data_IF_162718216734
#
_entry.id   IF_162718216734
#
_cell.length_a   1.000
_cell.length_b   1.000
_cell.length_c   1.000
_cell.angle_alpha   90.00
_cell.angle_beta   90.00
_cell.angle_gamma   90.00
#
_symmetry.space_group_name_H-M   'P 1'
#
loop_
_entity.id
_entity.type
_entity.pdbx_description
1 polymer ?
#
# COMPACT_ATOMS: atom_id res chain seq x y z
N UNK A 1 -10.09 28.69 -1.22
CA UNK A 1 -9.12 28.39 -1.99
C UNK A 1 -9.56 26.60 -2.17
N UNK A 2 -9.16 26.39 -3.50
CA UNK A 2 -8.96 24.87 -3.90
C UNK A 2 -7.87 24.35 -2.60
N UNK A 3 -8.89 23.18 -2.02
CA UNK A 3 -7.87 22.87 -0.89
C UNK A 3 -7.90 21.03 -1.79
N UNK A 4 -6.70 20.27 -1.74
CA UNK A 4 -6.25 18.98 -1.80
C UNK A 4 -5.90 18.02 -0.39
N UNK A 5 -6.58 16.54 -0.73
CA UNK A 5 -5.95 15.37 0.24
C UNK A 5 -5.00 15.03 0.03
N UNK A 6 -4.12 15.10 1.17
CA UNK A 6 -2.30 14.55 0.85
C UNK A 6 -2.94 12.85 1.02
N UNK A 7 -1.80 11.97 0.03
CA UNK A 7 -2.22 10.88 -0.32
C UNK A 7 -1.57 9.67 0.74
N UNK A 8 -0.84 10.37 1.63
CA UNK A 8 0.27 9.79 2.68
C UNK A 8 0.04 9.99 4.00
N UNK A 9 -1.01 11.03 4.30
CA UNK A 9 -1.95 11.26 5.74
C UNK A 9 -3.06 11.48 5.99
N UNK A 10 -4.10 11.63 4.57
CA UNK A 10 -5.37 11.88 4.14
C UNK A 10 -5.63 13.59 4.97
N UNK A 11 -4.41 14.43 5.38
CA UNK A 11 -5.45 15.93 6.02
C UNK A 11 -5.45 16.40 4.52
N UNK A 12 -5.89 17.78 4.84
CA UNK A 12 -5.99 18.46 3.86
C UNK A 12 -5.28 19.42 3.65
N UNK A 13 -4.92 20.09 2.52
CA UNK A 13 -3.91 20.96 2.58
C UNK A 13 -4.18 22.27 1.13
N UNK A 14 -4.01 23.44 1.18
CA UNK A 14 -4.10 24.14 0.55
C UNK A 14 -3.20 24.30 -0.40
N UNK A 15 -1.81 23.84 0.49
CA UNK A 15 -0.43 24.13 -0.42
C UNK A 15 0.16 22.67 -0.02
N UNK A 16 -0.17 21.56 -1.14
CA UNK A 16 0.59 20.29 -0.76
C UNK A 16 2.02 20.35 -0.83
N UNK A 17 2.94 20.97 -1.74
CA UNK A 17 4.03 20.93 -1.67
C UNK A 17 4.76 21.37 -0.14
N UNK A 18 4.30 22.55 0.49
CA UNK A 18 4.45 22.85 1.47
C UNK A 18 4.47 22.03 2.83
N UNK A 19 3.02 21.45 2.56
CA UNK A 19 2.42 20.47 3.43
C UNK A 19 3.53 18.74 3.84
N UNK A 20 3.78 18.57 2.57
CA UNK A 20 4.93 17.54 2.04
C UNK A 20 6.22 17.51 2.67
N UNK A 21 6.75 18.90 2.53
CA UNK A 21 8.36 19.46 2.90
C UNK A 21 8.27 19.08 4.54
N UNK A 22 6.98 19.96 5.31
CA UNK A 22 7.14 20.32 6.19
C UNK A 22 6.78 19.05 7.19
N UNK A 23 5.75 18.15 6.91
CA UNK A 23 4.55 16.73 7.60
C UNK A 23 5.88 15.55 7.68
N UNK A 24 5.97 15.72 6.17
CA UNK A 24 6.69 14.37 5.43
C UNK A 24 8.21 14.36 5.53
N UNK A 25 8.51 15.46 5.85
CA UNK A 25 10.11 15.60 5.60
C UNK A 25 10.70 15.59 3.96
N UNK A 26 10.05 15.86 2.78
CA UNK A 26 9.88 15.30 1.62
C UNK A 26 11.05 16.41 1.10
N UNK A 27 12.25 16.30 1.19
CA UNK A 27 13.36 16.93 0.93
C UNK A 27 13.88 16.78 -1.00
N UNK A 28 12.96 15.75 -1.40
CA UNK A 28 14.06 15.15 -2.84
C UNK A 28 12.99 16.49 -3.65
N UNK A 29 13.36 16.75 -4.25
CA UNK A 29 12.20 17.90 -5.39
C UNK A 29 11.99 17.10 -6.12
N UNK A 30 12.47 16.27 -7.08
CA UNK A 30 12.02 15.55 -8.16
C UNK A 30 10.69 14.57 -7.49
N UNK A 31 11.09 13.77 -6.49
CA UNK A 31 9.98 13.27 -5.68
C UNK A 31 8.27 13.97 -5.17
N UNK A 32 9.16 14.91 -4.62
CA UNK A 32 7.83 16.34 -4.04
C UNK A 32 7.52 16.83 -5.69
N UNK A 33 7.68 16.86 -6.66
CA UNK A 33 7.23 17.54 -8.14
C UNK A 33 6.38 16.17 -8.39
N UNK A 34 6.78 14.84 -8.19
CA UNK A 34 6.15 13.27 -8.97
C UNK A 34 4.81 13.34 -7.70
N UNK A 35 4.82 13.91 -6.80
CA UNK A 35 3.79 13.38 -5.58
C UNK A 35 3.03 14.61 -5.65
N UNK A 36 3.31 16.26 -5.92
CA UNK A 36 2.15 17.03 -6.47
C UNK A 36 1.51 16.77 -7.34
N UNK A 37 2.01 16.85 -8.69
CA UNK A 37 1.90 15.78 -9.66
C UNK A 37 0.28 14.73 -9.32
N UNK A 38 0.65 14.32 -9.24
CA UNK A 38 -0.31 12.83 -8.42
C UNK A 38 -1.61 13.49 -7.69
N UNK A 39 -0.93 14.40 -6.67
CA UNK A 39 -2.16 14.57 -5.74
C UNK A 39 -3.37 16.06 -5.98
N UNK A 40 -2.70 16.65 -7.51
CA UNK A 40 -3.67 17.79 -7.78
C UNK A 40 -3.76 17.15 -9.25
N UNK A 41 -3.56 16.00 -9.85
CA UNK A 41 -4.02 15.27 -10.94
C UNK A 41 -3.65 16.13 -12.36
N UNK A 42 -1.93 16.96 -12.18
CA UNK A 42 -1.46 17.69 -13.06
C UNK A 42 -1.08 16.74 -14.20
N UNK A 43 -1.18 16.97 -15.17
CA UNK A 43 -0.15 16.35 -16.08
C UNK A 43 1.00 15.98 -16.48
N UNK A 44 1.80 15.15 -16.47
CA UNK A 44 3.26 15.33 -16.53
C UNK A 44 3.17 15.14 -18.41
N UNK A 45 4.40 15.40 -18.95
CA UNK A 45 4.40 15.19 -20.41
C UNK A 45 4.80 13.93 -20.74
N UNK A 46 4.29 12.97 -20.62
CA UNK A 46 5.46 11.38 -20.03
C UNK A 46 4.98 11.14 -21.53
N UNK A 47 5.58 10.31 -21.98
CA UNK A 47 5.24 8.92 -22.83
C UNK A 47 4.16 8.24 -21.90
N UNK A 48 3.22 7.93 -22.66
CA UNK A 48 1.49 7.04 -21.61
C UNK A 48 1.42 5.69 -22.78
N UNK A 49 1.14 4.90 -21.72
CA UNK A 49 0.84 3.39 -21.88
C UNK A 49 -0.68 3.37 -22.26
N UNK A 50 -1.15 2.77 -23.17
CA UNK A 50 -2.71 2.53 -23.10
C UNK A 50 -3.11 1.74 -21.81
N UNK A 51 -3.77 1.88 -20.79
CA UNK A 51 -5.04 1.15 -20.00
C UNK A 51 -5.48 0.05 -20.07
N UNK A 52 -5.87 0.20 -21.64
CA UNK A 52 -7.24 -0.81 -22.24
C UNK A 52 -6.41 -2.37 -22.15
N UNK A 53 -6.68 -3.06 -21.69
CA UNK A 53 -6.28 -4.11 -21.82
C UNK A 53 -6.67 -4.93 -23.04
N UNK A 54 -4.76 -5.60 -23.27
CA UNK A 54 -5.14 -6.58 -24.80
C UNK A 54 -4.72 -5.69 -25.48
N UNK A 55 -4.46 -4.14 -25.15
CA UNK A 55 -4.09 -2.91 -26.04
C UNK A 55 -2.37 -3.73 -26.20
N UNK A 56 -1.96 -3.26 -27.37
CA UNK A 56 -0.57 -3.55 -27.65
C UNK A 56 0.23 -2.29 -28.12
N UNK A 57 -0.43 -1.11 -28.17
CA UNK A 57 0.23 0.41 -28.26
C UNK A 57 0.97 0.75 -27.44
N UNK A 58 2.07 0.62 -27.03
CA UNK A 58 3.10 0.57 -26.02
C UNK A 58 3.04 2.33 -25.29
N UNK A 59 3.33 2.79 -26.51
CA UNK A 59 4.16 4.20 -25.83
C UNK A 59 3.49 5.29 -27.02
N UNK A 60 2.84 6.06 -26.38
CA UNK A 60 2.15 7.30 -27.13
C UNK A 60 1.94 8.52 -26.42
N UNK A 61 2.42 9.75 -27.03
CA UNK A 61 2.19 11.24 -26.69
C UNK A 61 0.59 11.29 -26.64
N UNK A 62 -0.35 10.67 -27.63
CA UNK A 62 -1.30 11.52 -28.20
C UNK A 62 -2.71 10.43 -28.32
N UNK A 63 -2.34 9.85 -26.71
CA UNK A 63 -3.16 8.62 -25.61
C UNK A 63 -4.29 9.24 -26.00
N UNK A 64 -5.14 10.18 -25.51
CA UNK A 64 -6.36 10.66 -26.36
C UNK A 64 -7.31 10.20 -27.31
N UNK A 65 -6.10 10.67 -28.38
CA UNK A 65 -6.57 10.72 -29.96
C UNK A 65 -6.93 8.81 -29.89
N UNK A 66 -5.64 8.30 -29.18
CA UNK A 66 -5.39 7.00 -29.52
C UNK A 66 -6.79 6.33 -29.37
N UNK A 67 -7.20 6.57 -27.64
CA UNK A 67 -8.07 6.14 -27.03
C UNK A 67 -9.95 6.24 -27.88
N UNK A 68 -9.62 7.37 -28.68
CA UNK A 68 -11.12 8.17 -29.43
C UNK A 68 -10.88 6.68 -30.74
N UNK A 69 -9.85 7.09 -31.96
CA UNK A 69 -9.79 6.00 -32.50
C UNK A 69 -10.19 4.74 -32.60
N UNK A 70 -9.39 4.20 -31.53
CA UNK A 70 -9.64 2.54 -31.38
C UNK A 70 -10.15 2.02 -30.67
N UNK A 71 -10.79 2.59 -29.37
CA UNK A 71 -11.48 2.06 -28.64
C UNK A 71 -13.06 2.45 -28.32
N UNK A 72 -12.76 3.88 -28.79
CA UNK A 72 -14.14 4.50 -29.15
C UNK A 72 -14.79 4.64 -28.28
N UNK A 73 -14.42 5.19 -26.85
CA UNK A 73 -14.79 5.21 -25.27
C UNK A 73 -15.49 6.22 -25.35
N UNK A 74 -16.73 6.50 -24.44
CA UNK A 74 -17.24 7.52 -24.16
C UNK A 74 -16.41 8.74 -23.17
N UNK A 75 -16.35 10.08 -23.12
CA UNK A 75 -16.03 11.04 -22.72
C UNK A 75 -15.54 10.73 -20.92
N UNK A 76 -16.52 9.61 -20.12
CA UNK A 76 -16.15 9.70 -18.58
C UNK A 76 -14.91 8.87 -18.63
N UNK A 77 -14.99 7.61 -19.19
CA UNK A 77 -14.17 6.37 -19.83
C UNK A 77 -12.82 6.75 -20.01
N UNK A 78 -13.01 8.11 -21.15
CA UNK A 78 -11.65 8.55 -21.74
C UNK A 78 -10.72 9.26 -20.14
N UNK A 79 -12.15 10.30 -19.65
CA UNK A 79 -11.40 11.10 -18.48
C UNK A 79 -10.41 9.92 -17.66
N UNK A 80 -11.27 8.60 -17.42
CA UNK A 80 -11.14 7.85 -16.07
C UNK A 80 -9.16 7.26 -16.91
N UNK A 81 -9.82 6.94 -18.06
CA UNK A 81 -8.42 6.15 -18.66
C UNK A 81 -7.11 7.27 -18.66
N UNK A 82 -7.33 7.99 -19.08
CA UNK A 82 -6.57 9.29 -18.77
C UNK A 82 -6.26 9.39 -17.34
N UNK A 83 -6.64 10.01 -16.61
CA UNK A 83 -6.36 9.53 -15.14
C UNK A 83 -5.52 8.33 -14.72
N UNK A 84 -5.81 7.30 -15.22
CA UNK A 84 -5.37 6.02 -15.07
C UNK A 84 -3.92 6.25 -15.59
N UNK A 85 -3.55 6.38 -16.71
CA UNK A 85 -2.46 6.29 -17.25
C UNK A 85 -1.15 7.24 -16.81
N UNK A 86 -1.51 8.34 -16.64
CA UNK A 86 -1.38 9.89 -15.41
C UNK A 86 -0.49 8.86 -14.57
N UNK A 87 -1.63 8.93 -13.38
CA UNK A 87 -1.26 8.12 -12.25
C UNK A 87 -0.27 6.71 -12.40
N UNK A 88 -0.28 5.69 -13.18
CA UNK A 88 0.94 4.77 -13.84
C UNK A 88 1.83 5.49 -14.38
N UNK A 89 2.19 6.43 -15.35
CA UNK A 89 3.48 7.04 -15.63
C UNK A 89 3.97 7.37 -14.19
N UNK A 90 3.50 7.92 -13.18
CA UNK A 90 4.15 8.78 -12.32
C UNK A 90 4.64 7.97 -11.05
N UNK A 91 3.87 6.55 -10.74
CA UNK A 91 4.13 5.94 -10.37
C UNK A 91 5.47 4.89 -10.86
N UNK A 92 5.22 4.96 -12.24
CA UNK A 92 6.74 4.84 -12.92
C UNK A 92 8.12 5.36 -12.58
N UNK A 93 7.72 6.48 -12.28
CA UNK A 93 8.84 7.74 -12.54
C UNK A 93 9.33 7.42 -11.18
N UNK A 94 8.15 7.82 -9.95
CA UNK A 94 8.84 7.34 -8.60
C UNK A 94 9.48 6.25 -8.41
N UNK A 95 9.20 4.73 -9.05
CA UNK A 95 10.12 3.92 -9.03
C UNK A 95 11.47 3.82 -9.83
N UNK A 96 11.29 4.80 -10.94
CA UNK A 96 13.31 4.43 -11.42
C UNK A 96 13.48 5.49 -10.94
N UNK A 97 12.95 6.31 -10.33
CA UNK A 97 13.83 7.20 -9.80
C UNK A 97 14.52 6.76 -8.05
N UNK A 98 13.32 5.74 -7.80
CA UNK A 98 14.37 5.16 -6.42
C UNK A 98 15.08 3.89 -6.49
N UNK A 99 15.16 3.53 -8.40
CA UNK A 99 16.62 2.54 -8.66
C UNK A 99 17.69 3.20 -9.04
N UNK A 100 17.87 4.89 -8.84
CA UNK A 100 19.21 5.37 -8.58
C UNK A 100 19.69 5.65 -7.39
N UNK A 101 18.97 4.92 -6.48
CA UNK A 101 19.69 5.40 -4.90
C UNK A 101 19.30 6.99 -4.88
N UNK A 102 18.77 7.67 -4.82
CA UNK A 102 18.94 9.40 -5.28
C UNK A 102 19.55 9.93 -3.38
N UNK A 103 20.10 10.79 -3.58
CA UNK A 103 20.51 11.59 -2.48
C UNK A 103 19.69 13.11 -2.66
N UNK A 104 18.98 13.75 -1.54
CA UNK A 104 18.40 13.11 -0.35
C UNK A 104 17.51 11.93 -0.61
N UNK A 105 17.37 10.78 0.22
CA UNK A 105 16.20 9.10 -0.18
C UNK A 105 15.12 9.91 -0.33
N UNK A 106 14.42 9.14 -1.15
CA UNK A 106 13.60 9.14 -0.92
C UNK A 106 12.49 9.04 0.30
N UNK A 107 10.81 9.30 0.82
CA UNK A 107 10.30 9.42 1.80
C UNK A 107 9.02 8.45 1.25
N UNK A 108 8.55 8.64 0.13
CA UNK A 108 7.16 8.50 -0.28
C UNK A 108 7.63 6.87 -0.59
N UNK A 109 6.37 6.36 -0.58
CA UNK A 109 6.15 4.86 -1.26
C UNK A 109 5.33 4.56 -1.86
N UNK A 110 4.66 5.35 -2.30
CA UNK A 110 3.42 5.21 -3.38
C UNK A 110 3.12 4.33 -4.69
N UNK A 111 4.71 4.08 -5.04
CA UNK A 111 5.78 3.25 -6.35
C UNK A 111 5.56 2.09 -5.45
N UNK A 112 5.86 1.71 -4.30
CA UNK A 112 6.04 0.34 -3.75
C UNK A 112 4.44 -0.40 -3.46
N UNK A 113 3.96 -0.46 -3.98
CA UNK A 113 2.55 -0.80 -3.11
C UNK A 113 2.67 -2.20 -2.57
N UNK A 114 1.97 -1.67 -1.36
CA UNK A 114 2.33 -1.95 0.08
C UNK A 114 1.79 -3.17 0.51
N UNK A 115 0.40 -3.86 -0.74
CA UNK A 115 -0.26 -4.53 -0.54
C UNK A 115 0.18 -6.20 -0.62
N UNK A 116 -0.24 -6.70 0.53
CA UNK A 116 0.06 -8.22 0.67
C UNK A 116 -0.40 -9.29 -0.39
N UNK A 117 -1.31 -8.08 -1.12
CA UNK A 117 -1.77 -9.23 -2.58
C UNK A 117 -1.02 -9.16 -3.80
N UNK A 118 -0.06 -8.54 -3.74
CA UNK A 118 1.15 -8.36 -5.35
C UNK A 118 1.73 -9.86 -5.27
N UNK A 119 2.27 -10.47 -3.90
CA UNK A 119 2.92 -11.85 -3.67
C UNK A 119 2.06 -12.72 -3.68
N UNK A 120 0.97 -12.66 -3.88
CA UNK A 120 0.03 -13.52 -3.21
C UNK A 120 -0.40 -14.59 -4.24
N UNK A 121 -0.14 -16.08 -4.13
CA UNK A 121 -0.20 -16.99 -5.15
C UNK A 121 -1.83 -17.75 -5.34
N UNK A 122 -1.94 -18.26 -6.35
CA UNK A 122 -3.04 -19.04 -6.93
C UNK A 122 -3.61 -20.13 -6.08
N UNK A 123 -2.00 -20.89 -5.34
CA UNK A 123 -2.10 -21.85 -4.68
C UNK A 123 -2.59 -21.22 -2.88
N UNK A 124 -1.75 -20.15 -2.87
CA UNK A 124 -2.14 -19.52 -1.15
C UNK A 124 -3.93 -19.17 -1.10
N UNK A 125 -4.64 -18.70 -2.28
CA UNK A 125 -5.54 -18.77 -1.97
C UNK A 125 -6.58 -19.72 -2.29
N UNK A 126 -6.50 -20.62 -3.53
CA UNK A 126 -6.77 -22.30 -3.46
C UNK A 126 -6.74 -22.54 -1.72
N UNK A 127 -5.47 -22.58 -0.95
CA UNK A 127 -5.84 -23.18 0.50
C UNK A 127 -6.24 -22.14 1.53
N UNK A 128 -6.72 -21.43 1.03
CA UNK A 128 -7.60 -20.49 2.15
C UNK A 128 -8.60 -21.26 3.31
N UNK A 129 -8.37 -21.13 4.25
CA UNK A 129 -9.08 -21.63 5.55
C UNK A 129 -10.37 -21.12 5.60
N UNK A 130 -11.45 -21.85 5.71
CA UNK A 130 -12.53 -21.20 6.01
C UNK A 130 -12.74 -21.11 7.62
N UNK A 131 -13.19 -19.84 7.97
CA UNK A 131 -13.36 -19.53 9.46
C UNK A 131 -14.85 -19.53 10.12
N UNK A 132 -15.32 -20.15 11.26
CA UNK A 132 -16.67 -20.58 11.94
C UNK A 132 -17.51 -19.33 11.63
N UNK A 133 -17.45 -18.33 11.11
CA UNK A 133 -17.71 -16.88 10.49
C UNK A 133 -18.40 -17.05 8.91
N UNK A 134 -17.38 -17.65 8.11
CA UNK A 134 -17.84 -17.73 7.18
C UNK A 134 -16.73 -17.36 5.84
N UNK A 135 -15.99 -16.23 6.50
CA UNK A 135 -14.94 -16.01 5.71
C UNK A 135 -13.78 -17.13 5.59
N UNK A 136 -13.10 -16.26 4.11
CA UNK A 136 -12.02 -17.02 3.74
C UNK A 136 -10.57 -16.72 4.54
N UNK A 137 -9.70 -17.34 5.35
CA UNK A 137 -8.39 -16.31 5.51
C UNK A 137 -7.48 -17.43 4.47
N UNK A 138 -6.47 -16.17 4.33
CA UNK A 138 -5.67 -16.15 3.46
C UNK A 138 -4.10 -16.31 3.76
N UNK A 139 -3.55 -17.22 3.55
CA UNK A 139 -1.87 -17.22 4.29
C UNK A 139 -0.88 -16.70 3.88
N UNK A 140 -0.61 -15.44 3.15
CA UNK A 140 0.29 -14.93 2.34
C UNK A 140 1.98 -15.16 2.61
N UNK A 141 2.92 -16.06 2.25
CA UNK A 141 4.28 -16.21 2.54
C UNK A 141 5.17 -15.33 2.27
N UNK A 142 5.15 -15.02 1.11
CA UNK A 142 5.76 -14.05 0.19
C UNK A 142 5.05 -12.77 0.32
N UNK A 143 5.70 -11.63 1.48
CA UNK A 143 5.60 -9.97 1.04
C UNK A 143 6.33 -9.40 1.80
N UNK A 144 6.43 -8.34 0.72
CA UNK A 144 7.50 -7.15 1.81
C UNK A 144 7.91 -7.08 2.70
N UNK A 145 7.39 -7.44 3.68
CA UNK A 145 7.76 -7.59 5.52
C UNK A 145 7.72 -8.47 6.03
N UNK A 146 8.15 -9.97 5.39
CA UNK A 146 7.45 -11.03 5.48
C UNK A 146 8.68 -11.78 6.88
N UNK A 147 10.24 -11.31 6.26
CA UNK A 147 11.30 -11.59 7.16
C UNK A 147 10.87 -11.01 8.28
N UNK A 148 9.94 -9.78 8.75
CA UNK A 148 10.16 -8.87 10.13
C UNK A 148 8.67 -9.68 10.53
N UNK A 149 7.16 -9.91 10.19
CA UNK A 149 6.32 -10.21 10.46
C UNK A 149 5.74 -11.66 10.37
N UNK A 150 6.86 -12.72 9.93
CA UNK A 150 6.20 -13.57 9.63
C UNK A 150 5.49 -13.32 8.25
N UNK A 151 3.78 -14.56 8.28
CA UNK A 151 3.16 -15.00 7.38
C UNK A 151 2.09 -14.11 7.52
N UNK A 152 1.47 -12.97 6.68
CA UNK A 152 0.26 -12.23 6.65
C UNK A 152 -0.83 -13.18 6.40
N UNK A 153 -1.60 -12.85 7.27
CA UNK A 153 -3.21 -13.20 7.34
C UNK A 153 -4.04 -12.39 6.92
N UNK A 154 -5.17 -12.87 5.35
CA UNK A 154 -6.03 -12.00 5.22
C UNK A 154 -7.30 -12.41 5.19
N UNK A 155 -8.31 -12.01 5.53
CA UNK A 155 -9.85 -12.35 6.07
C UNK A 155 -10.63 -11.83 4.81
N UNK A 156 -11.07 -12.66 4.08
CA UNK A 156 -12.17 -12.26 2.93
C UNK A 156 -13.50 -12.80 2.93
N UNK A 157 -14.25 -11.73 2.81
CA UNK A 157 -15.81 -12.43 2.86
C UNK A 157 -16.14 -13.49 1.79
N UNK A 158 -16.86 -14.20 1.50
CA UNK A 158 -17.28 -14.56 0.88
C UNK A 158 -17.41 -14.02 -0.43
N UNK A 159 -17.92 -13.10 -0.89
CA UNK A 159 -18.30 -12.19 -2.04
C UNK A 159 -16.70 -12.28 -2.55
N UNK A 160 -15.91 -11.36 -1.63
CA UNK A 160 -14.29 -10.88 -1.89
C UNK A 160 -13.70 -12.45 -2.32
N UNK A 161 -13.43 -13.40 -1.61
CA UNK A 161 -13.20 -14.55 -1.98
C UNK A 161 -13.70 -15.13 -3.91
N UNK A 162 -14.98 -15.00 -3.66
CA UNK A 162 -15.29 -15.76 -5.39
C UNK A 162 -14.77 -14.68 -6.25
N UNK A 163 -14.84 -13.16 -5.93
CA UNK A 163 -14.36 -12.34 -6.95
C UNK A 163 -12.63 -12.47 -7.35
N UNK A 164 -11.94 -12.92 -6.11
CA UNK A 164 -10.62 -12.95 -6.42
C UNK A 164 -10.14 -14.40 -6.69
N UNK A 165 -10.94 -15.36 -6.52
CA UNK A 165 -10.61 -16.86 -7.18
C UNK A 165 -11.56 -16.74 -9.03
N UNK A 166 -12.32 -15.83 -9.17
CA UNK A 166 -12.84 -16.32 -10.57
C UNK A 166 -11.47 -14.57 -11.48
N UNK A 167 -11.34 -14.04 -10.73
CA UNK A 167 -10.30 -13.42 -11.38
C UNK A 167 -8.59 -13.90 -11.80
N UNK A 168 -8.60 -14.93 -11.01
CA UNK A 168 -7.14 -15.80 -10.95
C UNK A 168 -7.83 -17.03 -12.03
N UNK A 169 -8.88 -17.35 -12.16
CA UNK A 169 -9.25 -18.14 -12.95
C UNK A 169 -9.16 -17.90 -14.76
N UNK A 170 -9.87 -16.36 -14.66
CA UNK A 170 -9.92 -15.31 -15.94
C UNK A 170 -8.10 -15.45 -16.60
N UNK A 171 -7.77 -15.26 -15.49
CA UNK A 171 -6.06 -14.66 -15.99
C UNK A 171 -5.07 -15.95 -16.33
N UNK A 172 -5.57 -17.23 -15.99
CA UNK A 172 -5.11 -18.62 -16.77
C UNK A 172 -5.57 -19.14 -18.17
N UNK A 173 -7.03 -18.76 -18.22
CA UNK A 173 -7.52 -19.48 -19.66
C UNK A 173 -6.94 -18.01 -20.93
N UNK A 174 -6.11 -16.67 -20.39
CA UNK A 174 -5.77 -15.46 -21.62
C UNK A 174 -4.75 -16.46 -22.26
N UNK A 175 -4.50 -16.59 -23.76
CA UNK A 175 -3.71 -17.02 -24.28
C UNK A 175 -2.78 -16.03 -24.42
N UNK A 176 -1.18 -16.45 -23.66
CA UNK A 176 -0.21 -15.30 -23.68
C UNK A 176 0.27 -15.00 -22.39
N UNK A 177 0.01 -15.74 -21.30
CA UNK A 177 0.49 -15.52 -20.21
C UNK A 177 1.31 -16.33 -19.80
N UNK A 178 2.23 -16.84 -20.23
CA UNK A 178 3.18 -18.09 -20.07
C UNK A 178 4.51 -17.60 -19.46
N UNK A 179 4.22 -16.57 -19.10
CA UNK A 179 5.56 -15.75 -18.11
C UNK A 179 5.07 -15.04 -16.87
N UNK A 180 5.10 -16.39 -15.30
CA UNK A 180 5.13 -15.66 -14.26
C UNK A 180 3.77 -15.56 -13.45
N UNK A 181 2.93 -16.92 -12.86
CA UNK A 181 2.39 -16.92 -11.82
C UNK A 181 2.74 -15.78 -10.72
N UNK A 182 2.42 -14.46 -10.77
CA UNK A 182 2.10 -13.43 -9.45
C UNK A 182 1.16 -12.32 -10.21
N UNK A 183 0.64 -12.17 -8.86
CA UNK A 183 -0.45 -11.53 -8.91
C UNK A 183 0.36 -9.91 -9.42
N UNK A 184 -0.43 -9.51 -10.67
CA UNK A 184 -0.31 -8.07 -10.50
C UNK A 184 -1.50 -6.94 -9.96
N UNK A 185 -2.10 -6.91 -9.00
CA UNK A 185 -3.08 -6.42 -8.39
C UNK A 185 -2.80 -4.91 -8.62
N UNK A 186 -2.88 -4.20 -9.84
CA UNK A 186 -2.62 -2.91 -10.04
C UNK A 186 -3.25 -2.68 -10.94
N UNK A 187 -4.12 -3.45 -10.98
CA UNK A 187 -5.11 -3.71 -12.14
C UNK A 187 -6.18 -3.24 -11.68
N UNK A 188 -7.07 -1.82 -11.39
CA UNK A 188 -8.31 -1.60 -10.78
C UNK A 188 -9.17 -2.28 -11.39
N UNK A 189 -10.50 -2.54 -11.41
CA UNK A 189 -11.17 -3.25 -12.14
C UNK A 189 -12.21 -2.14 -13.11
N UNK A 190 -12.22 -2.80 -14.61
CA UNK A 190 -13.36 -2.58 -14.86
C UNK A 190 -14.99 -2.55 -14.26
N UNK A 191 -15.55 -1.73 -14.42
CA UNK A 191 -16.17 -1.09 -13.66
C UNK A 191 -17.62 -1.34 -14.70
N UNK A 192 -18.34 -2.12 -15.02
CA UNK A 192 -19.94 -2.28 -15.92
C UNK A 192 -20.74 -1.32 -14.50
N UNK A 193 -21.96 -1.04 -15.04
CA UNK A 193 -22.47 -0.38 -14.00
C UNK A 193 -23.66 -1.00 -13.49
N UNK A 194 -23.28 -1.60 -12.48
CA UNK A 194 -24.20 -2.35 -11.55
C UNK A 194 -24.48 -1.25 -10.31
N UNK A 195 -25.21 -0.86 -10.05
CA UNK A 195 -25.38 -0.13 -8.44
C UNK A 195 -25.64 -0.51 -7.36
N UNK A 196 -24.58 -1.10 -7.10
CA UNK A 196 -24.56 -1.76 -5.87
C UNK A 196 -22.94 -1.46 -4.91
N UNK A 197 -22.79 -0.60 -3.90
CA UNK A 197 -21.90 0.41 -3.26
C UNK A 197 -21.33 -1.55 -2.65
N UNK A 198 -20.01 -0.97 -3.09
CA UNK A 198 -18.57 -1.16 -2.56
C UNK A 198 -18.38 -1.30 -0.95
N UNK A 199 -18.22 -2.42 -0.15
CA UNK A 199 -18.17 -2.22 1.39
C UNK A 199 -16.73 -1.86 1.50
N UNK A 200 -16.11 -0.98 2.57
CA UNK A 200 -14.35 -0.39 2.62
C UNK A 200 -14.09 -1.85 2.88
N UNK A 201 -12.86 -2.46 2.77
CA UNK A 201 -12.12 -3.43 3.52
C UNK A 201 -11.19 -2.75 4.98
N UNK A 202 -12.07 -3.55 5.92
CA UNK A 202 -11.44 -3.49 7.36
C UNK A 202 -10.45 -4.30 7.83
N UNK A 203 -9.25 -3.62 7.56
CA UNK A 203 -8.49 -4.01 8.67
C UNK A 203 -8.51 -3.70 10.28
N UNK A 204 -8.69 -5.27 10.72
CA UNK A 204 -8.61 -4.99 12.43
C UNK A 204 -7.18 -5.32 12.20
N UNK A 205 -6.67 -3.66 12.79
CA UNK A 205 -5.80 -3.99 14.05
C UNK A 205 -6.64 -4.06 15.58
N UNK A 206 -6.16 -6.05 16.16
CA UNK A 206 -6.47 -6.14 17.95
C UNK A 206 -5.77 -5.35 18.11
N UNK A 207 -5.80 -4.67 19.66
CA UNK A 207 -5.52 -4.59 20.71
C UNK A 207 -4.87 -5.85 21.66
N UNK A 208 -3.51 -6.25 21.70
CA UNK A 208 -3.56 -7.35 22.55
C UNK A 208 -3.67 -6.47 24.16
N UNK A 209 -4.81 -7.05 24.80
CA UNK A 209 -4.78 -6.55 25.95
C UNK A 209 -4.62 -7.70 27.15
N UNK A 210 -3.28 -7.71 27.99
CA UNK A 210 -3.21 -8.30 28.68
C UNK A 210 -4.25 -8.49 30.49
N UNK A 211 -4.56 -9.42 30.45
CA UNK A 211 -5.60 -9.64 31.76
C UNK A 211 -4.36 -9.83 32.85
N UNK A 212 -3.93 -9.07 33.58
CA UNK A 212 -3.70 -9.20 35.07
C UNK A 212 -4.53 -9.53 35.89
N UNK A 213 -4.96 -10.35 36.65
CA UNK A 213 -5.02 -10.72 37.67
C UNK A 213 -4.75 -10.24 38.83
N UNK A 214 -5.41 -9.85 39.72
CA UNK A 214 -5.26 -9.55 41.13
C UNK A 214 -4.64 -10.52 42.29
N UNK A 215 -3.86 -9.68 42.99
CA UNK A 215 -3.75 -9.91 44.63
C UNK A 215 -3.06 -8.53 44.84
N UNK A 216 -4.25 -8.75 45.91
CA UNK A 216 -3.71 -7.78 47.36
C UNK A 216 -3.06 -8.23 48.03
N UNK A 217 -1.89 -7.37 48.87
CA UNK A 217 -1.82 -8.08 50.22
C UNK A 217 -0.31 -6.64 50.44
N UNK A 218 -0.51 -6.11 51.59
CA UNK A 218 0.20 -5.62 52.78
C UNK A 218 0.93 -4.80 52.56
N UNK A 219 0.80 -3.18 52.54
CA UNK A 219 1.87 -2.46 52.68
C UNK A 219 3.24 -2.11 54.13
N UNK A 220 3.90 -1.38 53.56
CA UNK A 220 4.69 -0.50 54.37
C UNK A 220 4.52 0.98 53.99
N UNK A 221 5.03 1.65 55.28
CA UNK A 221 4.81 3.29 54.84
C UNK A 221 6.47 3.53 54.82
N UNK A 222 6.42 4.70 53.57
CA UNK A 222 7.74 5.34 53.93
C UNK A 222 7.82 6.66 53.08
N UNK A 223 7.51 8.10 54.06
CA UNK A 223 7.76 9.38 52.81
C UNK A 223 9.34 9.37 52.82
N UNK A 224 9.74 9.97 51.97
CA UNK A 224 11.06 11.08 51.91
C UNK A 224 10.70 11.70 50.15
N UNK A 225 11.85 12.69 50.43
CA UNK A 225 11.13 14.60 49.76
C UNK A 225 11.51 14.77 48.81
N UNK A 226 10.90 15.57 47.85
CA UNK A 226 11.04 16.58 47.08
C UNK A 226 12.88 16.81 47.22
N UNK A 227 13.44 16.90 45.78
CA UNK A 227 14.40 18.33 45.04
C UNK A 227 15.16 17.78 43.92
N UNK A 228 14.91 18.71 43.10
CA UNK A 228 15.13 18.81 41.65
C UNK A 228 16.95 19.07 41.32
N UNK A 229 16.93 19.25 40.04
CA UNK A 229 18.29 19.25 39.68
C UNK A 229 19.58 18.29 39.51
N UNK A 230 20.09 18.24 38.61
CA UNK A 230 21.16 17.87 38.09
C UNK A 230 21.89 16.70 36.94
N UNK A 231 22.86 17.56 35.96
CA UNK A 231 23.27 16.94 34.76
C UNK A 231 23.89 15.86 34.39
N UNK A 232 23.83 14.84 32.94
CA UNK A 232 24.16 14.53 32.61
C UNK A 232 25.78 13.49 33.19
N UNK A 233 25.47 12.19 33.44
CA UNK A 233 27.14 11.51 32.60
C UNK A 233 26.77 9.93 32.02
N UNK A 234 27.59 9.95 30.95
CA UNK A 234 27.53 8.35 30.02
C UNK A 234 27.97 7.24 30.83
N UNK A 235 27.68 5.97 31.04
CA UNK A 235 28.58 4.92 31.42
C UNK A 235 28.09 4.23 30.67
N UNK A 236 27.88 3.30 29.69
CA UNK A 236 29.93 2.01 30.17
C UNK A 236 28.79 0.98 29.41
N UNK A 237 29.68 0.21 29.00
CA UNK A 237 29.55 -1.37 28.22
C UNK A 237 28.91 -1.99 29.16
N UNK A 238 27.80 -2.34 29.11
CA UNK A 238 27.43 -3.61 30.02
C UNK A 238 27.23 -5.51 29.12
N UNK A 239 28.17 -5.80 28.88
CA UNK A 239 28.28 -7.26 28.21
C UNK A 239 28.07 -8.05 29.46
N UNK A 240 26.89 -9.24 29.32
CA UNK A 240 26.80 -10.56 30.40
C UNK A 240 25.68 -10.90 29.82
N UNK A 241 26.22 -12.68 29.04
CA UNK A 241 26.22 -13.85 29.46
C UNK A 241 24.95 -14.01 29.31
N UNK A 242 24.63 -15.16 28.24
CA UNK A 242 23.47 -15.69 27.92
C UNK A 242 22.96 -16.91 29.27
N UNK A 243 22.22 -17.38 29.46
CA UNK A 243 21.76 -18.48 30.50
C UNK A 243 20.58 -19.38 29.76
N UNK A 244 21.13 -20.71 29.08
CA UNK A 244 20.63 -21.62 29.35
C UNK A 244 19.71 -22.02 30.11
N UNK A 245 17.82 -22.18 29.97
CA UNK A 245 17.08 -23.02 30.54
C UNK A 245 16.24 -23.85 30.24
N UNK A 246 16.85 -25.30 30.05
CA UNK A 246 15.62 -26.08 29.27
C UNK A 246 14.78 -26.49 30.48
N UNK A 247 13.30 -26.37 29.51
CA UNK A 247 11.96 -27.46 29.78
C UNK A 247 10.94 -27.70 28.72
#
# INVERSE_FOLDING_TARGET
MPSYRCKLCDEQAEDVALHLTERHGMNNERELFLVVCLIKGRKLAPVMQCPVPGCSVGKSSRLERHLDRIHRVDNHQRARFMEMAHRKAIVYELRALRETFPDPPMVSDIDMCHCVLINMTADEVSRAVTSPDGFRVISVKRHKTAAFFGRAKIALSPQEYTWLTDTIRHRETSPGSFERSRPYLSDEPSLEPLGRRVPELRFFKRPFGLRRSQRRVLGIVGKVSTSPFGRRQPCADATFVGRHIDF
#
